data_IF_102714289890
#
_entry.id   IF_102714289890
#
_cell.length_a   1.000
_cell.length_b   1.000
_cell.length_c   1.000
_cell.angle_alpha   90.00
_cell.angle_beta   90.00
_cell.angle_gamma   90.00
#
_symmetry.space_group_name_H-M   'P 1'
#
loop_
_entity.id
_entity.type
_entity.pdbx_description
1 polymer ?
#
# COMPACT_ATOMS: atom_id res chain seq x y z
N UNK A 1 -39.12 -46.05 -22.34
CA UNK A 1 -40.23 -46.65 -21.24
C UNK A 1 -40.90 -47.61 -21.26
N UNK A 2 -40.20 -48.93 -20.96
CA UNK A 2 -41.46 -49.91 -21.34
C UNK A 2 -43.04 -49.96 -20.71
N UNK A 3 -43.96 -50.17 -21.71
CA UNK A 3 -45.69 -50.07 -21.16
C UNK A 3 -45.72 -51.31 -20.13
N UNK A 4 -45.49 -50.97 -19.00
CA UNK A 4 -46.30 -52.04 -18.03
C UNK A 4 -48.03 -51.61 -17.65
N UNK A 5 -48.50 -52.53 -18.94
CA UNK A 5 -50.25 -52.15 -18.76
C UNK A 5 -50.49 -53.27 -17.23
N UNK A 6 -50.74 -52.50 -16.33
CA UNK A 6 -51.24 -53.20 -14.89
C UNK A 6 -52.89 -54.22 -14.97
N UNK A 7 -52.98 -55.18 -15.42
CA UNK A 7 -53.83 -56.28 -15.01
C UNK A 7 -55.35 -55.13 -14.10
N UNK A 8 -56.26 -54.83 -14.72
CA UNK A 8 -57.54 -54.85 -14.15
C UNK A 8 -58.25 -56.14 -13.62
N UNK A 9 -58.93 -55.83 -12.16
CA UNK A 9 -59.94 -56.41 -12.00
C UNK A 9 -61.07 -56.21 -11.56
N UNK A 10 -61.85 -56.73 -12.09
CA UNK A 10 -63.95 -56.59 -11.38
C UNK A 10 -64.25 -57.84 -10.24
N UNK A 11 -63.57 -57.36 -9.22
CA UNK A 11 -63.66 -58.05 -7.45
C UNK A 11 -64.93 -57.81 -7.69
N UNK A 12 -66.16 -58.26 -7.30
CA UNK A 12 -67.75 -58.45 -6.65
C UNK A 12 -67.62 -58.60 -5.09
N UNK A 13 -68.51 -58.03 -4.65
CA UNK A 13 -67.88 -58.19 -2.96
C UNK A 13 -68.41 -59.28 -2.23
N UNK A 14 -68.79 -60.39 -3.49
CA UNK A 14 -69.86 -61.38 -2.83
C UNK A 14 -69.61 -62.90 -2.27
N UNK A 15 -67.93 -62.98 -2.38
CA UNK A 15 -67.84 -64.16 -2.99
C UNK A 15 -66.17 -64.62 -2.98
N UNK A 16 -66.02 -64.24 -0.99
CA UNK A 16 -64.41 -65.00 -1.15
C UNK A 16 -64.76 -66.37 -0.57
N UNK A 17 -64.13 -67.29 -1.66
CA UNK A 17 -63.90 -68.35 -1.17
C UNK A 17 -62.21 -68.52 -1.20
N UNK A 18 -61.94 -69.92 -1.19
CA UNK A 18 -60.44 -70.10 -1.43
C UNK A 18 -59.88 -69.66 -2.52
N UNK A 19 -60.61 -69.66 -3.67
CA UNK A 19 -59.71 -69.07 -4.97
C UNK A 19 -60.20 -67.40 -4.68
N UNK A 20 -60.67 -67.06 -4.16
CA UNK A 20 -60.85 -65.40 -4.17
C UNK A 20 -59.41 -64.92 -3.26
N UNK A 21 -59.25 -65.47 -2.44
CA UNK A 21 -58.42 -65.63 -1.44
C UNK A 21 -56.85 -65.93 -1.91
N UNK A 22 -56.84 -66.87 -2.91
CA UNK A 22 -55.27 -66.99 -3.76
C UNK A 22 -55.23 -66.41 -4.65
N UNK A 23 -56.28 -65.81 -5.52
CA UNK A 23 -56.50 -64.26 -6.39
C UNK A 23 -55.78 -63.33 -5.26
N UNK A 24 -55.87 -62.75 -4.58
CA UNK A 24 -55.33 -62.08 -3.77
C UNK A 24 -54.20 -61.90 -3.68
N UNK A 25 -53.85 -63.24 -2.85
CA UNK A 25 -52.38 -63.37 -2.49
C UNK A 25 -51.33 -63.53 -3.73
N UNK A 26 -51.85 -64.08 -5.08
CA UNK A 26 -50.99 -63.80 -6.19
C UNK A 26 -50.92 -61.95 -6.57
N UNK A 27 -52.21 -61.21 -6.43
CA UNK A 27 -51.99 -59.97 -6.47
C UNK A 27 -50.86 -59.48 -5.45
N UNK A 28 -51.39 -59.60 -4.33
CA UNK A 28 -49.82 -58.92 -3.66
C UNK A 28 -48.72 -59.31 -3.70
N UNK A 29 -48.24 -60.53 -4.21
CA UNK A 29 -46.65 -60.82 -4.76
C UNK A 29 -47.04 -60.20 -5.69
N UNK A 30 -47.55 -59.84 -6.72
CA UNK A 30 -46.97 -59.28 -7.81
C UNK A 30 -47.01 -57.94 -7.78
N UNK A 31 -47.38 -57.13 -7.00
CA UNK A 31 -47.71 -55.56 -6.50
C UNK A 31 -46.52 -55.64 -5.58
N UNK A 32 -45.51 -56.94 -4.94
CA UNK A 32 -44.17 -56.63 -4.08
C UNK A 32 -43.38 -56.64 -4.66
N UNK A 33 -43.35 -57.68 -6.32
CA UNK A 33 -42.47 -57.57 -7.04
C UNK A 33 -42.10 -56.41 -7.69
N UNK A 34 -43.19 -55.80 -8.28
CA UNK A 34 -43.42 -54.17 -9.05
C UNK A 34 -42.43 -53.47 -8.03
N UNK A 35 -43.17 -53.12 -7.00
CA UNK A 35 -42.21 -52.24 -6.15
C UNK A 35 -41.27 -52.38 -5.62
N UNK A 36 -40.67 -53.75 -5.24
CA UNK A 36 -38.60 -54.15 -5.64
C UNK A 36 -38.05 -53.32 -6.78
N UNK A 37 -39.13 -53.89 -8.35
CA UNK A 37 -37.91 -53.11 -9.24
C UNK A 37 -37.65 -51.76 -9.38
N UNK A 38 -39.28 -51.45 -9.42
CA UNK A 38 -39.39 -49.77 -9.43
C UNK A 38 -38.11 -49.16 -8.07
N UNK A 39 -38.12 -49.86 -6.97
CA UNK A 39 -37.10 -49.19 -5.74
C UNK A 39 -35.28 -49.40 -6.34
N UNK A 40 -35.32 -50.48 -6.62
CA UNK A 40 -33.80 -50.88 -7.22
C UNK A 40 -33.27 -49.87 -8.52
N UNK A 41 -34.75 -49.90 -9.42
CA UNK A 41 -34.16 -48.90 -11.13
C UNK A 41 -33.82 -47.50 -10.21
N UNK A 42 -35.50 -46.96 -9.53
CA UNK A 42 -34.61 -45.77 -8.85
C UNK A 42 -33.48 -45.61 -8.33
N UNK A 43 -32.96 -46.76 -7.43
CA UNK A 43 -31.66 -46.73 -7.02
C UNK A 43 -30.90 -46.55 -7.98
N UNK A 44 -30.61 -47.35 -8.81
CA UNK A 44 -29.74 -47.44 -9.79
C UNK A 44 -29.58 -45.74 -10.63
N UNK A 45 -30.92 -45.83 -10.81
CA UNK A 45 -31.16 -43.83 -11.27
C UNK A 45 -30.51 -42.77 -10.96
N UNK A 46 -30.60 -43.03 -9.28
CA UNK A 46 -29.89 -42.22 -8.61
C UNK A 46 -28.91 -42.04 -8.45
N UNK A 47 -27.81 -43.35 -8.49
CA UNK A 47 -26.75 -43.58 -8.09
C UNK A 47 -25.70 -43.63 -9.46
N UNK A 48 -26.20 -43.74 -10.26
CA UNK A 48 -26.04 -43.23 -11.90
C UNK A 48 -26.46 -42.31 -12.34
N UNK A 49 -27.24 -41.38 -11.78
CA UNK A 49 -28.20 -39.99 -12.97
C UNK A 49 -26.14 -39.32 -13.36
N UNK A 50 -26.54 -39.35 -14.78
CA UNK A 50 -24.86 -39.09 -15.39
C UNK A 50 -25.86 -37.75 -15.37
N UNK A 51 -24.29 -37.09 -14.12
CA UNK A 51 -24.12 -35.56 -14.03
C UNK A 51 -24.01 -34.96 -15.21
N UNK A 52 -23.82 -35.02 -16.51
CA UNK A 52 -23.69 -34.26 -17.33
C UNK A 52 -24.88 -33.45 -17.82
N UNK A 53 -25.91 -34.43 -17.29
CA UNK A 53 -27.35 -33.93 -17.93
C UNK A 53 -28.20 -33.08 -16.84
N UNK A 54 -27.16 -32.75 -15.69
CA UNK A 54 -27.93 -31.68 -14.49
C UNK A 54 -28.25 -30.23 -14.93
N UNK A 55 -29.25 -29.69 -15.12
CA UNK A 55 -29.72 -28.47 -15.61
C UNK A 55 -29.76 -27.35 -14.80
N UNK A 56 -29.72 -28.05 -13.73
CA UNK A 56 -30.03 -26.93 -12.58
C UNK A 56 -29.86 -27.72 -11.04
N UNK A 57 -28.91 -27.44 -10.34
CA UNK A 57 -28.32 -27.93 -8.99
C UNK A 57 -28.40 -26.96 -7.99
N UNK A 58 -29.88 -26.82 -7.32
CA UNK A 58 -29.90 -26.29 -6.14
C UNK A 58 -28.78 -27.08 -4.82
N UNK A 59 -28.06 -26.48 -4.17
CA UNK A 59 -27.46 -27.26 -2.96
C UNK A 59 -27.00 -26.31 -2.17
N UNK A 60 -26.61 -26.12 -0.98
CA UNK A 60 -26.06 -25.59 0.35
C UNK A 60 -24.85 -25.61 -0.10
N UNK A 61 -24.13 -26.88 -0.43
CA UNK A 61 -22.84 -27.29 -0.88
C UNK A 61 -22.71 -28.05 -2.06
N UNK A 62 -21.47 -27.27 -2.42
CA UNK A 62 -20.93 -28.32 -3.89
C UNK A 62 -20.11 -28.90 -3.61
N UNK A 63 -19.54 -30.11 -2.90
CA UNK A 63 -18.07 -31.00 -2.80
C UNK A 63 -17.70 -31.72 -4.07
N UNK A 64 -16.63 -31.04 -4.87
CA UNK A 64 -16.08 -31.29 -6.28
C UNK A 64 -14.82 -31.15 -5.95
N UNK A 65 -13.70 -32.03 -6.65
CA UNK A 65 -12.31 -32.20 -6.56
C UNK A 65 -11.88 -30.88 -7.69
N UNK A 66 -12.91 -30.73 -9.14
CA UNK A 66 -12.41 -30.03 -9.80
C UNK A 66 -13.56 -29.25 -10.76
N UNK A 67 -13.86 -28.04 -10.56
CA UNK A 67 -15.36 -27.57 -11.38
C UNK A 67 -14.16 -27.08 -12.36
N UNK A 68 -14.32 -28.08 -13.52
CA UNK A 68 -13.93 -27.11 -14.93
C UNK A 68 -15.14 -26.90 -15.76
N UNK A 69 -15.40 -25.53 -15.71
CA UNK A 69 -16.09 -24.63 -16.04
C UNK A 69 -16.24 -23.00 -16.92
N UNK A 70 -16.57 -22.88 -17.93
CA UNK A 70 -16.37 -21.75 -19.33
C UNK A 70 -16.39 -20.68 -18.13
N UNK A 71 -17.48 -20.48 -17.32
CA UNK A 71 -17.55 -19.76 -16.33
C UNK A 71 -18.39 -20.39 -14.92
N UNK A 72 -17.43 -19.65 -14.29
CA UNK A 72 -18.56 -19.73 -12.68
C UNK A 72 -18.52 -18.48 -11.99
N UNK A 73 -19.72 -18.53 -11.58
CA UNK A 73 -20.14 -16.85 -11.22
C UNK A 73 -20.76 -17.29 -9.42
N UNK A 74 -19.49 -16.87 -8.31
CA UNK A 74 -20.45 -17.08 -7.16
C UNK A 74 -20.70 -15.76 -6.73
N UNK A 75 -21.95 -15.29 -7.08
CA UNK A 75 -22.85 -14.24 -6.75
C UNK A 75 -23.00 -14.35 -4.59
N UNK A 76 -22.96 -12.95 -4.12
CA UNK A 76 -23.33 -12.82 -2.95
C UNK A 76 -24.65 -12.46 -2.97
N UNK A 77 -25.49 -12.84 -1.32
CA UNK A 77 -26.31 -12.22 -1.15
C UNK A 77 -26.08 -10.62 -0.33
N UNK A 78 -25.44 -10.19 -0.31
CA UNK A 78 -24.71 -9.38 -0.48
C UNK A 78 -25.48 -8.07 -0.99
N UNK A 79 -26.20 -7.23 0.02
CA UNK A 79 -27.44 -6.12 -0.61
C UNK A 79 -26.98 -5.44 -1.75
N UNK A 80 -26.11 -5.49 -2.48
CA UNK A 80 -25.25 -4.78 -3.27
C UNK A 80 -24.89 -5.47 -4.58
N UNK A 81 -25.09 -6.66 -4.80
CA UNK A 81 -25.07 -7.52 -5.72
C UNK A 81 -23.39 -7.67 -5.98
N UNK A 82 -22.81 -7.75 -5.15
CA UNK A 82 -21.13 -8.27 -5.49
C UNK A 82 -21.03 -9.87 -5.53
N UNK A 83 -19.97 -10.03 -6.39
CA UNK A 83 -19.87 -11.11 -6.78
C UNK A 83 -18.35 -11.55 -6.89
N UNK A 84 -18.12 -12.80 -7.47
CA UNK A 84 -16.95 -13.62 -7.15
C UNK A 84 -16.84 -13.91 -8.95
N UNK A 85 -16.54 -14.00 -9.99
CA UNK A 85 -16.33 -14.73 -11.22
C UNK A 85 -15.19 -15.20 -11.78
N UNK A 86 -15.02 -16.55 -12.46
CA UNK A 86 -13.72 -16.99 -13.10
C UNK A 86 -14.42 -16.93 -14.26
N UNK A 87 -14.05 -16.48 -15.76
CA UNK A 87 -14.36 -17.01 -17.12
C UNK A 87 -13.36 -16.94 -17.63
N UNK A 88 -13.67 -17.35 -19.01
CA UNK A 88 -12.68 -17.14 -20.12
C UNK A 88 -11.91 -16.12 -20.63
N UNK A 89 -11.54 -14.99 -19.49
CA UNK A 89 -10.96 -13.21 -19.33
C UNK A 89 -10.19 -13.76 -18.49
N UNK A 90 -10.14 -14.49 -17.15
CA UNK A 90 -9.94 -14.57 -15.77
C UNK A 90 -10.83 -14.36 -14.40
N UNK A 91 -10.09 -14.18 -13.35
CA UNK A 91 -10.93 -13.66 -12.05
C UNK A 91 -10.88 -12.41 -12.25
N UNK A 92 -12.42 -11.98 -11.83
CA UNK A 92 -12.91 -10.80 -11.66
C UNK A 92 -13.55 -10.54 -9.80
N UNK A 93 -13.23 -9.92 -9.05
CA UNK A 93 -13.87 -9.67 -7.76
C UNK A 93 -14.93 -8.21 -7.77
N UNK A 94 -15.94 -8.12 -7.42
CA UNK A 94 -17.12 -7.19 -7.67
C UNK A 94 -17.53 -6.37 -6.46
N UNK A 95 -17.88 -5.17 -6.03
CA UNK A 95 -18.49 -5.23 -5.04
C UNK A 95 -19.64 -4.97 -4.65
N UNK A 96 -20.47 -4.96 -5.97
CA UNK A 96 -21.91 -4.41 -6.48
C UNK A 96 -21.90 -3.44 -7.23
N UNK A 97 -20.80 -2.28 -7.32
CA UNK A 97 -20.66 -0.79 -8.23
C UNK A 97 -19.56 -1.41 -9.17
N UNK A 98 -18.13 -1.53 -8.63
CA UNK A 98 -17.00 -2.17 -9.49
C UNK A 98 -15.85 -3.18 -9.42
N UNK A 99 -15.10 -3.90 -10.37
CA UNK A 99 -14.29 -4.29 -10.02
C UNK A 99 -13.52 -4.01 -8.95
N UNK A 100 -13.49 -4.47 -7.72
CA UNK A 100 -11.96 -4.20 -6.96
C UNK A 100 -10.61 -5.05 -6.67
N UNK A 101 -10.17 -6.11 -7.63
CA UNK A 101 -9.55 -7.18 -8.00
C UNK A 101 -10.10 -7.47 -9.11
N UNK A 102 -8.81 -7.88 -10.09
CA UNK A 102 -8.89 -8.70 -11.46
C UNK A 102 -7.56 -9.30 -11.31
N UNK A 103 -7.73 -10.46 -12.06
CA UNK A 103 -6.45 -11.20 -12.27
C UNK A 103 -6.80 -11.83 -14.30
N UNK A 104 -6.22 -10.90 -15.25
CA UNK A 104 -6.30 -11.41 -16.13
C UNK A 104 -5.31 -12.60 -16.72
N UNK A 105 -5.58 -13.12 -17.73
CA UNK A 105 -4.64 -14.28 -18.60
C UNK A 105 -3.44 -14.43 -18.50
N UNK A 106 -2.52 -13.26 -17.83
CA UNK A 106 -1.23 -12.89 -17.60
C UNK A 106 -0.68 -13.47 -16.49
N UNK A 107 -2.00 -13.60 -15.53
CA UNK A 107 -1.78 -13.92 -14.09
C UNK A 107 -1.78 -12.60 -12.82
N UNK A 108 -1.37 -11.60 -13.39
CA UNK A 108 -1.96 -10.30 -12.93
C UNK A 108 -2.68 -9.70 -12.13
N UNK A 109 -2.48 -9.64 -10.52
CA UNK A 109 -3.60 -9.23 -9.87
C UNK A 109 -3.44 -7.29 -10.15
N UNK A 110 -4.69 -6.96 -10.57
CA UNK A 110 -4.86 -5.20 -10.40
C UNK A 110 -5.90 -5.29 -9.42
N UNK A 111 -5.79 -3.99 -8.72
CA UNK A 111 -6.43 -4.21 -7.19
C UNK A 111 -6.66 -2.37 -7.26
N UNK A 112 -8.29 -2.23 -6.65
CA UNK A 112 -8.61 -0.79 -6.50
C UNK A 112 -8.80 -0.73 -5.38
N UNK A 113 -7.46 -0.47 -4.21
CA UNK A 113 -7.90 -0.38 -3.16
C UNK A 113 -8.09 -1.64 -2.44
N UNK A 114 -6.52 -1.26 -1.19
CA UNK A 114 -6.39 -2.73 -0.49
C UNK A 114 -6.21 -2.06 1.11
N UNK A 115 -6.45 -3.05 1.99
CA UNK A 115 -6.31 -2.85 3.46
C UNK A 115 -5.20 -4.17 4.04
N UNK A 116 -4.04 -4.18 4.41
CA UNK A 116 -3.52 -4.90 5.06
C UNK A 116 -2.80 -4.42 6.40
N UNK A 117 -3.26 -5.13 7.30
CA UNK A 117 -3.48 -4.87 8.59
C UNK A 117 -3.04 -5.78 9.65
N UNK A 118 -2.19 -5.74 10.39
CA UNK A 118 -1.94 -6.63 12.06
C UNK A 118 -3.76 -6.79 12.86
N UNK A 119 -3.52 -8.05 13.56
CA UNK A 119 -4.63 -8.56 14.13
C UNK A 119 -5.50 -7.73 15.20
N UNK A 120 -4.60 -6.34 15.07
CA UNK A 120 -5.11 -5.31 16.41
C UNK A 120 -5.15 -3.78 15.86
N UNK A 121 -5.40 -4.03 14.50
CA UNK A 121 -5.73 -3.26 13.58
C UNK A 121 -3.88 -2.46 12.97
N UNK A 122 -2.90 -1.88 13.75
CA UNK A 122 -1.85 -1.38 13.55
C UNK A 122 -0.40 -2.40 13.60
N UNK A 123 0.26 -2.52 12.95
CA UNK A 123 1.22 -1.92 11.82
C UNK A 123 -0.26 -2.05 10.58
N UNK A 124 -0.93 -1.28 9.48
CA UNK A 124 -1.34 -1.37 8.47
C UNK A 124 -0.63 -0.37 6.99
N UNK A 125 -1.24 -1.02 6.01
CA UNK A 125 -1.17 -0.19 4.77
C UNK A 125 -2.19 -0.08 4.33
N UNK A 126 -2.84 0.88 3.31
CA UNK A 126 -3.93 1.10 3.56
C UNK A 126 -3.19 1.98 1.59
N UNK A 127 -3.92 1.22 0.30
CA UNK A 127 -4.09 1.77 -0.73
C UNK A 127 -5.46 2.42 -1.07
N UNK A 128 -5.51 3.45 -1.25
CA UNK A 128 -7.29 4.46 -1.40
C UNK A 128 -7.03 5.31 -2.74
N UNK A 129 -8.26 5.13 -3.50
CA UNK A 129 -8.38 5.86 -5.14
C UNK A 129 -8.81 7.58 -4.62
N UNK A 130 -9.22 7.25 -3.43
CA UNK A 130 -10.29 8.65 -3.01
C UNK A 130 -9.73 9.97 -2.35
N UNK A 131 -8.28 9.46 -2.11
CA UNK A 131 -7.82 10.49 -1.32
C UNK A 131 -6.17 10.13 -1.29
N UNK A 132 -5.49 8.96 -1.12
CA UNK A 132 -4.18 8.34 -0.72
C UNK A 132 -3.49 7.21 -1.77
N UNK A 133 -2.65 7.59 -2.44
CA UNK A 133 -1.85 7.22 -3.45
C UNK A 133 -1.37 5.43 -2.80
N UNK A 134 -1.09 5.99 -1.41
CA UNK A 134 -0.60 4.81 -0.54
C UNK A 134 0.05 5.33 0.75
N UNK A 135 -0.29 4.67 2.09
CA UNK A 135 0.05 5.02 3.38
C UNK A 135 0.60 4.01 4.11
N UNK A 136 1.39 4.10 4.98
CA UNK A 136 1.70 3.16 5.69
C UNK A 136 1.82 3.44 7.42
N UNK A 137 1.18 2.92 8.08
CA UNK A 137 0.67 3.83 9.59
C UNK A 137 1.49 2.61 10.49
N UNK A 138 2.55 3.34 11.10
CA UNK A 138 2.87 2.59 12.56
C UNK A 138 1.31 2.78 14.10
N UNK A 139 0.79 4.15 13.64
CA UNK A 139 -0.85 4.46 14.38
C UNK A 139 -1.10 5.35 13.36
N UNK A 140 -2.31 6.11 14.47
CA UNK A 140 -2.86 7.11 13.65
C UNK A 140 -2.15 8.28 13.58
N UNK A 141 -1.25 8.26 13.93
CA UNK A 141 -0.93 9.73 14.37
C UNK A 141 0.91 9.37 13.50
N UNK A 142 1.55 8.53 13.53
CA UNK A 142 2.53 8.07 12.73
C UNK A 142 2.37 7.68 11.72
N UNK A 143 3.44 7.87 10.75
CA UNK A 143 2.71 7.40 9.27
C UNK A 143 3.89 7.74 8.11
N UNK A 144 4.27 6.88 6.96
CA UNK A 144 5.01 7.37 5.60
C UNK A 144 3.89 7.58 4.87
N UNK A 145 3.14 8.58 4.01
CA UNK A 145 2.72 8.31 3.08
C UNK A 145 2.86 9.27 1.83
N UNK A 146 2.78 8.32 0.38
CA UNK A 146 2.51 8.83 -0.87
C UNK A 146 1.42 9.54 -0.96
N UNK A 147 1.13 11.25 -1.48
CA UNK A 147 0.11 11.61 -1.33
C UNK A 147 0.46 12.58 -2.82
N UNK A 148 -0.77 13.24 -3.32
CA UNK A 148 -0.63 14.47 -4.30
C UNK A 148 -0.61 15.38 -3.73
N UNK A 149 0.62 16.58 -4.13
CA UNK A 149 0.41 17.80 -3.42
C UNK A 149 -0.33 18.82 -4.00
N UNK A 150 -0.47 19.57 -3.47
CA UNK A 150 -1.28 20.46 -4.20
C UNK A 150 -1.49 21.14 -6.04
N UNK A 151 -0.40 20.70 -6.39
CA UNK A 151 -0.48 20.62 -8.01
C UNK A 151 -0.80 19.14 -8.60
N UNK A 152 -0.86 18.41 -7.90
CA UNK A 152 -1.31 16.66 -8.11
C UNK A 152 -0.02 15.73 -8.35
N UNK A 153 1.21 16.43 -8.08
CA UNK A 153 2.61 15.88 -8.34
C UNK A 153 2.83 15.02 -7.30
N UNK A 154 3.26 14.08 -7.18
CA UNK A 154 3.04 12.91 -6.01
C UNK A 154 4.60 13.14 -5.26
N UNK A 155 4.01 13.23 -4.02
CA UNK A 155 4.89 13.27 -2.67
C UNK A 155 5.39 12.34 -1.73
N UNK A 156 5.92 12.40 -1.09
CA UNK A 156 6.56 11.32 -0.10
C UNK A 156 6.31 12.04 1.41
N UNK A 157 5.29 12.16 2.36
CA UNK A 157 4.95 12.92 3.11
C UNK A 157 5.45 11.61 4.43
N UNK A 158 6.54 12.24 5.72
CA UNK A 158 6.51 12.16 7.00
C UNK A 158 5.79 12.40 8.47
N UNK A 159 5.13 11.86 9.08
CA UNK A 159 4.20 12.15 9.81
C UNK A 159 4.33 11.58 10.66
N UNK A 160 4.63 12.53 12.35
CA UNK A 160 4.92 11.87 13.66
C UNK A 160 4.43 13.00 14.30
N UNK A 161 3.17 12.45 15.29
CA UNK A 161 2.60 12.81 16.62
C UNK A 161 1.50 13.49 16.04
N UNK A 162 0.90 13.54 14.11
CA UNK A 162 -0.36 13.88 13.56
C UNK A 162 0.33 14.95 13.15
N UNK A 163 1.37 15.47 13.08
CA UNK A 163 2.36 16.81 12.38
C UNK A 163 3.41 16.39 11.06
N UNK A 164 3.32 16.95 10.07
CA UNK A 164 4.48 16.76 8.97
C UNK A 164 5.67 17.05 9.61
N UNK A 165 6.34 16.07 9.60
CA UNK A 165 8.03 16.75 9.95
C UNK A 165 8.83 16.91 8.28
N UNK A 166 8.61 15.84 7.87
CA UNK A 166 8.86 15.98 6.07
C UNK A 166 8.56 15.45 4.85
N UNK A 167 8.81 16.08 3.95
CA UNK A 167 7.89 16.21 3.02
C UNK A 167 9.05 16.46 1.36
N UNK A 168 9.04 15.03 0.68
CA UNK A 168 9.74 14.94 -0.26
C UNK A 168 9.11 14.52 -2.24
N UNK A 169 9.15 16.23 -2.57
CA UNK A 169 8.16 16.70 -3.38
C UNK A 169 9.00 16.70 -5.09
N UNK A 170 8.41 17.27 -6.31
CA UNK A 170 8.87 17.51 -7.15
C UNK A 170 8.10 18.91 -7.58
N UNK A 171 7.63 19.28 -6.91
CA UNK A 171 6.38 20.48 -7.17
C UNK A 171 6.96 21.50 -8.14
N UNK A 172 8.66 21.92 -7.23
CA UNK A 172 9.39 22.96 -8.53
C UNK A 172 10.16 22.31 -9.54
N UNK A 173 9.70 21.26 -10.19
CA UNK A 173 10.75 20.78 -11.09
C UNK A 173 12.23 19.84 -11.01
N UNK A 174 12.33 20.10 -9.86
CA UNK A 174 13.55 19.54 -9.13
C UNK A 174 12.87 18.94 -7.71
N UNK A 175 14.10 18.24 -7.40
CA UNK A 175 13.65 17.03 -5.42
C UNK A 175 13.75 18.77 -4.91
N UNK A 176 12.58 19.00 -4.00
CA UNK A 176 12.51 19.79 -2.65
C UNK A 176 12.26 18.38 -1.67
N UNK A 177 12.93 18.74 -0.57
CA UNK A 177 13.14 18.49 0.57
C UNK A 177 12.87 19.27 1.73
N UNK A 178 11.14 19.01 2.14
CA UNK A 178 10.66 20.39 3.51
C UNK A 178 10.53 19.17 4.62
N UNK A 179 10.79 20.40 5.87
CA UNK A 179 11.75 20.05 7.04
C UNK A 179 10.88 20.95 7.57
N UNK A 180 9.65 20.07 8.80
CA UNK A 180 9.10 21.21 9.73
C UNK A 180 10.10 21.04 11.09
N UNK A 181 10.78 21.81 12.03
CA UNK A 181 11.58 22.21 12.66
C UNK A 181 12.95 22.22 12.52
N UNK A 182 13.47 22.45 11.35
CA UNK A 182 14.71 22.44 10.82
C UNK A 182 15.18 20.44 10.26
N UNK A 183 16.44 20.70 9.26
CA UNK A 183 16.81 19.77 8.69
C UNK A 183 18.10 19.88 9.13
N UNK A 184 18.66 18.18 9.72
CA UNK A 184 19.90 17.96 9.78
C UNK A 184 20.48 17.02 8.89
N UNK A 185 20.93 17.07 8.24
CA UNK A 185 21.78 16.40 6.96
C UNK A 185 23.11 15.86 8.07
N UNK A 186 23.31 14.31 7.92
CA UNK A 186 24.45 13.42 8.70
C UNK A 186 25.08 12.73 8.00
N UNK A 187 25.77 13.10 7.72
CA UNK A 187 26.63 11.72 7.14
C UNK A 187 27.07 10.59 7.69
N UNK A 188 26.63 9.44 8.03
CA UNK A 188 26.91 8.12 9.07
C UNK A 188 28.05 7.50 8.46
N UNK A 189 28.83 6.72 9.01
CA UNK A 189 29.43 5.75 8.32
C UNK A 189 30.33 6.07 7.13
N UNK A 190 31.48 7.02 7.37
CA UNK A 190 32.79 7.54 6.87
C UNK A 190 32.10 8.22 5.51
N UNK A 191 31.22 8.58 4.93
CA UNK A 191 31.24 9.22 3.26
C UNK A 191 31.00 10.91 3.82
N UNK A 192 31.09 11.13 2.23
CA UNK A 192 31.49 12.70 2.52
C UNK A 192 29.88 13.77 1.83
N UNK A 193 29.46 15.03 2.38
CA UNK A 193 28.59 14.88 1.80
C UNK A 193 29.25 16.70 0.53
N UNK A 194 28.86 15.81 -0.28
CA UNK A 194 29.58 16.53 -1.65
C UNK A 194 28.85 17.81 -2.25
N UNK A 195 29.45 19.20 -1.85
CA UNK A 195 28.93 20.36 -2.46
C UNK A 195 29.63 20.72 -3.18
N UNK A 196 29.63 20.89 -4.67
CA UNK A 196 30.13 21.07 -5.75
C UNK A 196 30.86 22.62 -5.58
N UNK A 197 30.19 23.68 -4.67
CA UNK A 197 30.30 24.75 -4.65
C UNK A 197 29.65 25.47 -3.31
N UNK A 198 30.54 26.23 -2.49
CA UNK A 198 29.48 26.81 -1.22
C UNK A 198 28.65 28.17 -1.97
N UNK A 199 28.95 27.96 -3.19
CA UNK A 199 27.51 29.06 -3.83
C UNK A 199 26.49 28.64 -3.75
N UNK A 200 26.36 27.08 -3.58
CA UNK A 200 25.03 26.56 -3.92
C UNK A 200 24.29 26.37 -3.01
N UNK A 201 25.18 26.86 -2.04
CA UNK A 201 23.88 26.85 -0.57
C UNK A 201 23.47 28.42 -0.26
N UNK A 202 22.09 28.56 -1.07
CA UNK A 202 21.23 29.87 -0.91
C UNK A 202 20.34 29.92 0.49
N UNK A 203 20.38 30.93 1.38
CA UNK A 203 19.77 31.69 2.36
C UNK A 203 18.46 32.00 1.96
N UNK A 204 17.32 31.87 2.89
CA UNK A 204 16.18 32.75 2.50
C UNK A 204 16.08 34.21 1.86
N UNK A 205 17.03 34.63 2.16
CA UNK A 205 17.23 36.03 1.53
C UNK A 205 17.68 36.27 0.26
N UNK A 206 17.92 35.11 -0.56
CA UNK A 206 18.94 35.14 -2.08
C UNK A 206 20.57 35.33 -1.60
N UNK A 207 20.76 35.26 -0.63
CA UNK A 207 22.04 35.13 -0.25
C UNK A 207 22.56 34.02 -0.27
N UNK A 208 23.97 33.98 -0.93
CA UNK A 208 24.77 32.43 -1.11
C UNK A 208 25.80 32.76 -0.08
N UNK A 209 26.08 31.20 0.38
CA UNK A 209 27.15 31.56 1.78
C UNK A 209 28.44 31.69 0.75
N UNK A 210 28.81 31.28 -0.41
CA UNK A 210 30.08 31.71 -0.79
C UNK A 210 30.72 33.05 -1.11
N UNK A 211 29.35 33.78 -1.40
CA UNK A 211 29.16 35.77 -1.02
C UNK A 211 29.72 36.10 0.16
N UNK A 212 29.08 35.17 1.33
CA UNK A 212 28.69 36.04 2.42
C UNK A 212 30.52 35.38 2.81
N UNK A 213 30.94 33.96 2.79
CA UNK A 213 32.29 33.59 3.34
C UNK A 213 33.53 34.87 2.42
N UNK A 214 33.28 35.38 1.23
CA UNK A 214 33.75 36.11 0.53
C UNK A 214 34.13 37.40 1.16
N UNK A 215 32.75 38.18 1.68
CA UNK A 215 32.86 39.66 1.95
C UNK A 215 33.30 39.36 3.10
N UNK A 216 33.40 38.31 4.25
CA UNK A 216 33.84 37.97 5.63
C UNK A 216 35.60 38.11 5.68
N UNK A 217 35.53 37.35 4.26
CA UNK A 217 37.41 37.58 4.14
C UNK A 217 37.68 38.48 3.75
N UNK A 218 36.91 39.98 2.89
CA UNK A 218 37.45 41.17 2.77
C UNK A 218 37.67 42.18 3.57
N UNK A 219 36.43 41.67 4.60
CA UNK A 219 36.35 42.13 6.13
C UNK A 219 37.26 42.17 6.51
N UNK A 220 38.00 41.00 6.36
CA UNK A 220 39.01 40.80 7.66
C UNK A 220 40.22 41.48 7.08
N UNK A 221 40.22 41.69 5.75
CA UNK A 221 41.47 42.10 4.84
C UNK A 221 41.12 43.60 5.29
N UNK A 222 40.05 44.52 5.25
CA UNK A 222 40.13 45.79 5.85
C UNK A 222 40.73 46.04 7.14
N UNK A 223 40.66 45.36 8.36
CA UNK A 223 41.13 45.43 9.17
C UNK A 223 43.54 45.38 9.16
N UNK A 224 43.95 45.19 8.45
CA UNK A 224 45.14 45.28 7.74
C UNK A 224 45.37 46.67 7.42
N UNK A 225 44.25 47.53 7.12
CA UNK A 225 44.74 49.07 6.55
C UNK A 225 44.46 50.16 8.24
N UNK A 226 44.43 49.23 9.36
CA UNK A 226 44.92 50.20 10.38
C UNK A 226 46.63 50.61 10.82
N UNK A 227 46.85 51.67 10.25
CA UNK A 227 47.94 52.36 9.99
C UNK A 227 48.38 51.96 11.37
N UNK A 228 50.45 52.42 11.19
CA UNK A 228 51.00 51.65 12.41
C UNK A 228 50.66 52.50 13.45
N UNK A 229 50.31 51.55 14.84
CA UNK A 229 49.72 52.30 16.22
C UNK A 229 50.80 52.32 17.05
N UNK A 230 50.72 53.05 17.64
CA UNK A 230 51.79 53.62 18.69
C UNK A 230 50.98 53.47 20.14
N UNK A 231 50.42 52.70 20.55
CA UNK A 231 49.51 52.24 21.72
C UNK A 231 49.08 53.51 22.43
N UNK A 232 48.71 54.98 21.70
CA UNK A 232 48.84 56.34 22.32
C UNK A 232 49.88 57.10 23.02
N UNK A 233 51.20 56.25 22.97
CA UNK A 233 52.33 57.19 22.61
C UNK A 233 53.04 57.55 21.90
N UNK A 234 52.94 59.11 21.29
CA UNK A 234 53.93 59.22 20.59
C UNK A 234 54.87 59.08 20.05
N UNK A 235 55.61 59.00 19.10
CA UNK A 235 57.16 59.05 18.33
C UNK A 235 57.58 59.74 18.84
N UNK A 236 58.94 59.79 19.72
CA UNK A 236 59.40 60.31 19.93
C UNK A 236 59.81 60.45 21.15
N UNK A 237 58.77 59.89 22.21
CA UNK A 237 58.33 60.15 23.82
C UNK A 237 59.55 59.18 24.20
N UNK A 238 60.16 60.05 25.42
CA UNK A 238 61.15 59.67 26.01
C UNK A 238 60.73 58.83 27.15
N UNK A 239 60.97 57.05 27.08
CA UNK A 239 60.59 56.43 28.49
C UNK A 239 61.72 55.77 28.98
N UNK A 240 61.90 55.95 30.33
CA UNK A 240 62.80 55.89 31.67
C UNK A 240 62.98 54.40 31.79
N UNK A 241 63.56 53.36 31.55
CA UNK A 241 63.98 52.15 32.11
C UNK A 241 64.21 51.94 33.51
N UNK A 242 64.34 50.95 33.85
CA UNK A 242 64.21 50.78 35.71
C UNK A 242 64.91 50.56 35.83
N UNK A 243 66.44 50.22 35.19
CA UNK A 243 67.89 51.27 35.53
C UNK A 243 68.57 52.68 35.61
N UNK A 244 67.39 53.32 34.89
CA UNK A 244 66.97 55.09 34.94
C UNK A 244 67.91 54.91 33.83
N UNK A 245 68.08 54.16 32.88
CA UNK A 245 68.41 54.81 31.49
C UNK A 245 67.17 55.45 30.73
N UNK A 246 67.16 56.00 29.43
CA UNK A 246 66.22 56.03 29.04
C UNK A 246 65.99 55.53 27.32
N UNK A 247 64.82 55.20 26.78
CA UNK A 247 64.77 54.89 25.41
C UNK A 247 63.58 55.70 24.94
N UNK A 248 63.97 55.80 23.46
CA UNK A 248 62.95 56.56 22.48
C UNK A 248 62.21 55.91 21.90
N UNK A 249 60.55 56.05 22.17
CA UNK A 249 59.62 55.42 21.64
C UNK A 249 59.70 55.73 20.10
N UNK A 250 59.43 54.79 19.42
CA UNK A 250 59.23 54.40 17.87
C UNK A 250 58.17 53.78 17.61
N UNK A 251 57.09 54.29 17.15
CA UNK A 251 55.78 53.45 16.87
C UNK A 251 56.18 52.53 16.04
N UNK A 252 55.95 50.82 16.39
CA UNK A 252 56.14 50.15 15.22
C UNK A 252 55.93 50.01 14.22
N UNK A 253 56.57 49.67 12.91
CA UNK A 253 56.27 49.76 11.67
C UNK A 253 55.12 49.49 11.22
N UNK A 254 54.08 49.78 10.58
CA UNK A 254 52.99 48.97 9.92
C UNK A 254 53.38 47.19 9.95
N UNK A 255 52.38 46.69 10.30
CA UNK A 255 52.85 45.65 10.36
C UNK A 255 51.18 45.01 9.76
N UNK A 256 51.13 43.72 8.93
CA UNK A 256 49.86 43.51 8.29
C UNK A 256 49.84 41.91 8.76
N UNK A 257 48.32 42.01 8.23
CA UNK A 257 47.86 40.43 8.71
C UNK A 257 47.17 40.12 7.54
N UNK A 258 48.02 40.58 6.00
CA UNK A 258 47.36 39.91 5.01
C UNK A 258 47.32 38.75 4.69
N UNK A 259 46.27 38.04 4.65
CA UNK A 259 45.95 36.64 4.13
C UNK A 259 46.01 36.64 3.11
N UNK A 260 46.85 36.20 2.05
CA UNK A 260 46.75 35.97 0.80
C UNK A 260 46.16 34.94 0.21
N UNK A 261 44.79 34.79 -0.44
CA UNK A 261 44.18 33.19 -0.80
C UNK A 261 45.08 32.48 -1.69
#
# INVERSE_FOLDING_TARGET
>A
MANVQLPQIGISNTQIDEAGMDGLKQHVKSLLNVTVMLTEELTYLLNNLDTRNVNELNADIINAGTINANLVKIMSELSNGGYISFDGEGMKVNDGTRDTMTIGLDGKPRMSGAYIESAEGYPKVVMDPDGNLFRAYLDANNYIGIEADYAGSPSMTLVNGGVIKARFSTLLGTLLVDAVGGMEINVTGGGSLGLPRFSDIVGRNGSNLGVELDNKALAGISTNASGGHNHGIPDGTVLRTADGGTVTFSAAPQHTHQQTN
#
